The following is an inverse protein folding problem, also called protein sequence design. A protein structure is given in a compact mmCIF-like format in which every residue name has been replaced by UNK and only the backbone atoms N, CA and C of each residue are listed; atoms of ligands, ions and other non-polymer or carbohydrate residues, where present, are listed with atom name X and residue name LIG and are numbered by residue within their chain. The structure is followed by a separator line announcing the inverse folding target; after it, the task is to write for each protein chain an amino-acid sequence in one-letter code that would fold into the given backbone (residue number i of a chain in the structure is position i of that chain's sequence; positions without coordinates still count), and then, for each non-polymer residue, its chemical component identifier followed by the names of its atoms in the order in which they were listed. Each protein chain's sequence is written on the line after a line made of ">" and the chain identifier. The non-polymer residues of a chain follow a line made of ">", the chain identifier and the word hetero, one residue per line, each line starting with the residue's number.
data_IF_191191984232
#
_entry.id   IF_191191984232
#
_cell.length_a   1.000
_cell.length_b   1.000
_cell.length_c   1.000
_cell.angle_alpha   90.00
_cell.angle_beta   90.00
_cell.angle_gamma   90.00
#
_symmetry.space_group_name_H-M   'P 1'
#
loop_
_entity.id
_entity.type
_entity.pdbx_description
1 polymer ?
#
# COMPACT_ATOMS: atom_id res chain seq x y z
N UNK A 1 28.99 27.13 -25.22
CA UNK A 1 28.88 26.67 -24.28
C UNK A 1 27.36 25.68 -24.32
N UNK A 2 27.55 24.23 -24.25
CA UNK A 2 26.24 23.81 -23.19
C UNK A 2 25.71 23.83 -22.39
N UNK A 3 24.75 24.86 -21.97
CA UNK A 3 24.22 25.00 -20.31
C UNK A 3 23.62 23.62 -20.51
N UNK A 4 24.41 23.46 -19.19
CA UNK A 4 23.78 21.77 -18.37
C UNK A 4 22.78 21.86 -17.58
N UNK A 5 21.43 21.52 -17.66
CA UNK A 5 20.22 21.59 -16.90
C UNK A 5 20.11 20.27 -16.23
N UNK A 6 20.80 20.74 -14.94
CA UNK A 6 20.40 19.56 -13.66
C UNK A 6 19.20 18.27 -13.87
N UNK A 7 17.92 19.69 -13.97
CA UNK A 7 16.78 19.20 -14.06
C UNK A 7 16.23 18.19 -15.39
N UNK A 8 16.88 18.13 -16.19
CA UNK A 8 16.50 16.84 -17.16
C UNK A 8 17.36 15.64 -17.25
N UNK A 9 18.54 15.20 -16.07
CA UNK A 9 18.81 13.83 -15.60
C UNK A 9 17.92 13.32 -14.90
N UNK A 10 17.61 12.31 -15.20
CA UNK A 10 16.66 11.44 -14.40
C UNK A 10 17.52 11.19 -12.79
N UNK A 11 18.77 10.31 -12.86
CA UNK A 11 19.31 10.36 -11.60
C UNK A 11 19.43 11.36 -10.49
N UNK A 12 19.35 12.90 -11.22
CA UNK A 12 19.39 14.23 -10.16
C UNK A 12 18.04 14.00 -9.84
N UNK A 13 16.72 14.02 -10.50
CA UNK A 13 15.52 13.99 -10.47
C UNK A 13 15.09 13.24 -9.36
N UNK A 14 15.43 11.57 -9.59
CA UNK A 14 14.98 10.78 -8.71
C UNK A 14 15.76 11.37 -7.55
N UNK A 15 17.15 11.56 -7.00
CA UNK A 15 17.25 11.99 -5.60
C UNK A 15 16.30 13.20 -5.55
N UNK A 16 15.82 14.27 -6.41
CA UNK A 16 14.87 15.20 -5.80
C UNK A 16 13.80 14.52 -5.36
N UNK A 17 13.07 13.97 -5.99
CA UNK A 17 11.66 13.25 -5.87
C UNK A 17 11.62 12.39 -4.50
N UNK A 18 12.19 11.90 -4.37
CA UNK A 18 12.16 10.77 -3.05
C UNK A 18 12.70 11.69 -1.61
N UNK A 19 12.76 13.29 -1.40
CA UNK A 19 12.84 14.59 -0.58
C UNK A 19 11.58 14.83 -0.55
N UNK A 20 10.50 15.01 -1.40
CA UNK A 20 9.20 15.74 -1.92
C UNK A 20 8.21 14.76 -0.78
N UNK A 21 7.44 15.85 -0.80
CA UNK A 21 6.07 15.67 -0.19
C UNK A 21 5.21 15.01 -1.16
N UNK A 22 4.32 14.30 -0.72
CA UNK A 22 2.97 13.94 -2.29
C UNK A 22 2.13 14.98 -2.54
N UNK A 23 1.91 15.99 -1.66
CA UNK A 23 1.36 17.06 -2.49
C UNK A 23 2.66 18.02 -3.68
N UNK A 24 4.08 17.91 -3.53
CA UNK A 24 4.87 18.48 -4.25
C UNK A 24 5.27 17.53 -5.14
N UNK A 25 4.98 16.20 -5.11
CA UNK A 25 5.19 15.46 -6.34
C UNK A 25 4.36 15.91 -7.40
N UNK A 26 3.10 15.40 -7.13
CA UNK A 26 1.45 15.93 -7.49
C UNK A 26 1.46 17.48 -8.45
N UNK A 27 2.35 17.88 -7.75
CA UNK A 27 2.77 19.36 -8.77
C UNK A 27 3.51 19.53 -9.42
N UNK A 28 5.01 19.03 -9.44
CA UNK A 28 6.08 18.81 -10.21
C UNK A 28 6.05 17.46 -11.55
N UNK A 29 4.97 16.38 -11.32
CA UNK A 29 4.52 15.44 -12.04
C UNK A 29 4.72 16.25 -13.77
N UNK A 30 3.90 17.27 -13.83
CA UNK A 30 3.98 18.05 -15.36
C UNK A 30 5.19 18.67 -15.91
N UNK A 31 6.27 18.89 -15.32
CA UNK A 31 7.23 19.57 -15.56
C UNK A 31 7.94 19.22 -17.32
N UNK A 32 7.99 18.13 -17.13
CA UNK A 32 8.99 17.02 -17.92
C UNK A 32 8.28 16.21 -17.94
N UNK A 33 8.17 14.89 -19.16
CA UNK A 33 8.30 13.60 -19.45
C UNK A 33 9.01 13.04 -18.45
N UNK A 34 10.11 12.68 -18.35
CA UNK A 34 11.60 12.51 -16.98
C UNK A 34 10.97 12.66 -16.01
N UNK A 35 10.36 13.86 -15.66
CA UNK A 35 9.50 14.59 -13.97
C UNK A 35 8.84 13.21 -13.57
N UNK A 36 7.85 13.22 -14.90
CA UNK A 36 6.86 12.49 -14.86
C UNK A 36 6.71 10.75 -14.43
N UNK A 37 7.58 10.45 -14.70
CA UNK A 37 8.34 8.78 -15.34
C UNK A 37 8.74 8.94 -13.84
N UNK A 38 10.05 9.66 -13.18
CA UNK A 38 10.53 9.26 -11.80
C UNK A 38 9.91 9.49 -10.48
N UNK A 39 8.38 10.32 -11.27
CA UNK A 39 7.44 10.35 -9.73
C UNK A 39 6.93 9.49 -9.78
N UNK A 40 6.29 8.88 -11.04
CA UNK A 40 5.65 7.35 -11.14
C UNK A 40 6.27 6.61 -10.51
N UNK A 41 7.86 6.16 -10.91
CA UNK A 41 8.03 5.34 -9.57
C UNK A 41 8.51 5.26 -8.92
N UNK A 42 8.69 6.73 -8.16
CA UNK A 42 8.77 7.24 -6.52
C UNK A 42 7.53 6.99 -5.63
N UNK A 43 6.38 6.99 -6.87
CA UNK A 43 4.75 6.91 -6.28
C UNK A 43 4.64 5.30 -5.93
N UNK A 44 5.21 4.72 -6.77
CA UNK A 44 4.91 3.38 -6.98
C UNK A 44 5.31 2.38 -5.77
N UNK A 45 6.85 2.97 -5.28
CA UNK A 45 7.76 3.02 -4.14
C UNK A 45 7.31 3.02 -2.94
N UNK A 46 6.69 4.23 -3.08
CA UNK A 46 6.12 4.82 -1.89
C UNK A 46 5.02 3.91 -1.51
N UNK A 47 4.05 3.31 -2.54
CA UNK A 47 3.01 2.57 -2.15
C UNK A 47 2.93 1.17 -2.24
N UNK A 48 4.12 0.64 -2.26
CA UNK A 48 4.31 -1.03 -2.13
C UNK A 48 5.01 -0.96 -0.68
N UNK A 49 5.47 0.26 -0.39
CA UNK A 49 5.93 0.01 1.00
C UNK A 49 4.76 0.00 1.90
N UNK A 50 3.67 0.78 1.44
CA UNK A 50 2.56 0.94 2.66
C UNK A 50 1.41 -0.40 2.46
N UNK A 51 1.61 -0.84 1.12
CA UNK A 51 1.14 -2.15 1.06
C UNK A 51 1.64 -3.63 1.72
N UNK A 52 3.23 -3.75 1.22
CA UNK A 52 3.87 -4.67 2.79
C UNK A 52 3.62 -4.52 3.91
N UNK A 53 3.91 -3.04 4.88
CA UNK A 53 3.51 -2.66 5.94
C UNK A 53 1.73 -2.85 6.61
N UNK A 54 0.77 -3.01 5.68
CA UNK A 54 -0.28 -3.76 6.28
C UNK A 54 -0.61 -5.34 6.13
N UNK A 55 0.28 -6.10 4.88
CA UNK A 55 0.52 -7.04 5.06
C UNK A 55 0.86 -7.90 6.30
N UNK A 56 2.37 -6.95 6.63
CA UNK A 56 2.85 -7.61 7.62
C UNK A 56 2.35 -7.62 8.98
N UNK A 57 1.49 -6.16 8.67
CA UNK A 57 0.49 -6.32 10.46
C UNK A 57 -0.44 -7.19 10.47
N UNK A 58 -1.05 -7.52 8.61
CA UNK A 58 -2.19 -8.60 9.17
C UNK A 58 -1.53 -10.21 9.13
N UNK A 59 -0.30 -10.55 8.96
CA UNK A 59 0.51 -11.60 9.59
C UNK A 59 1.18 -12.05 10.96
N UNK A 60 1.38 -10.03 11.30
CA UNK A 60 1.67 -10.16 12.87
C UNK A 60 0.68 -10.38 13.71
N UNK A 61 -0.97 -10.09 13.38
CA UNK A 61 -2.45 -9.94 13.91
C UNK A 61 -2.65 -11.80 13.95
N UNK A 62 -2.69 -11.85 13.09
CA UNK A 62 -3.08 -13.78 12.65
C UNK A 62 -2.09 -14.39 13.60
N UNK A 63 -0.74 -14.57 13.88
CA UNK A 63 0.34 -15.33 14.88
C UNK A 63 -0.23 -14.57 15.73
N UNK A 64 -0.68 -13.19 16.54
CA UNK A 64 -1.42 -13.08 17.73
C UNK A 64 -2.13 -13.86 18.49
N UNK A 65 -3.26 -14.02 17.27
CA UNK A 65 -5.05 -14.93 17.13
C UNK A 65 -4.39 -16.69 17.64
N UNK A 66 -3.57 -16.82 16.62
CA UNK A 66 -3.08 -17.95 16.76
C UNK A 66 -2.31 -18.95 18.38
N UNK A 67 -1.37 -17.85 18.84
CA UNK A 67 -0.75 -17.87 19.94
C UNK A 67 -1.89 -17.85 21.39
N UNK A 68 -3.24 -16.78 21.01
CA UNK A 68 -4.27 -16.74 22.13
C UNK A 68 -4.85 -18.02 21.61
N UNK A 69 -5.37 -18.36 21.36
CA UNK A 69 -6.09 -19.61 20.62
C UNK A 69 -5.98 -21.08 21.47
N UNK A 70 -4.28 -20.96 21.19
CA UNK A 70 -3.32 -21.63 22.08
C UNK A 70 -3.21 -22.14 23.08
N UNK A 71 -2.83 -20.82 24.24
CA UNK A 71 -3.24 -20.36 25.20
C UNK A 71 -4.01 -20.81 26.06
N UNK A 72 -5.30 -20.36 25.66
CA UNK A 72 -6.42 -20.32 25.66
C UNK A 72 -7.52 -21.19 25.48
N UNK A 73 -6.80 -22.75 24.57
CA UNK A 73 -7.85 -23.71 24.50
C UNK A 73 -9.03 -24.04 24.82
N UNK A 74 -9.07 -24.00 26.61
CA UNK A 74 -10.09 -24.58 27.69
C UNK A 74 -10.75 -23.60 27.43
N UNK A 75 -10.99 -22.22 27.53
CA UNK A 75 -11.71 -21.24 28.17
C UNK A 75 -11.91 -20.03 26.38
N UNK A 76 -13.11 -20.44 25.62
CA UNK A 76 -14.24 -19.98 24.71
C UNK A 76 -14.16 -18.36 25.29
N UNK A 77 -14.51 -17.85 26.23
CA UNK A 77 -15.02 -17.01 26.85
C UNK A 77 -13.43 -15.54 26.72
N UNK A 78 -12.76 -16.87 27.65
CA UNK A 78 -11.42 -16.15 27.55
C UNK A 78 -10.82 -15.43 26.13
N UNK A 79 -10.28 -16.45 25.42
CA UNK A 79 -10.17 -16.83 23.79
C UNK A 79 -10.85 -15.51 22.94
N UNK A 80 -12.23 -15.49 23.29
CA UNK A 80 -12.83 -14.48 22.27
C UNK A 80 -12.63 -13.29 22.86
N UNK A 81 -12.71 -12.69 23.62
CA UNK A 81 -11.97 -11.36 24.47
C UNK A 81 -11.08 -11.28 23.79
N UNK A 82 -9.69 -11.73 24.16
CA UNK A 82 -8.61 -11.82 23.83
C UNK A 82 -8.28 -11.32 22.15
N UNK A 83 -8.87 -12.18 21.46
CA UNK A 83 -8.99 -12.36 19.88
C UNK A 83 -9.44 -10.79 19.39
N UNK A 84 -10.57 -10.40 20.07
CA UNK A 84 -11.41 -8.77 19.72
C UNK A 84 -10.33 -8.25 20.16
N UNK A 85 -9.53 -8.09 20.86
CA UNK A 85 -8.87 -6.88 21.81
C UNK A 85 -7.48 -6.69 20.52
N UNK A 86 -6.87 -8.31 20.09
CA UNK A 86 -6.06 -8.35 19.43
C UNK A 86 -6.82 -7.85 17.93
N UNK A 87 -7.81 -8.34 17.73
CA UNK A 87 -8.00 -7.84 15.80
C UNK A 87 -8.06 -6.32 15.83
N UNK A 88 -8.95 -5.59 17.07
CA UNK A 88 -9.24 -4.15 16.93
C UNK A 88 -7.80 -3.27 17.08
N UNK A 89 -6.94 -3.54 18.12
CA UNK A 89 -5.43 -3.27 18.10
C UNK A 89 -4.79 -3.42 16.50
N UNK A 90 -5.02 -4.05 16.00
CA UNK A 90 -4.67 -4.34 14.29
C UNK A 90 -5.14 -3.80 13.00
N UNK A 91 -6.43 -3.88 13.54
CA UNK A 91 -7.46 -3.10 12.04
C UNK A 91 -7.25 -1.78 11.97
N UNK A 92 -6.98 -1.14 13.76
CA UNK A 92 -6.55 0.11 13.72
C UNK A 92 -5.57 0.99 13.05
N UNK A 93 -4.31 -0.24 13.01
CA UNK A 93 -2.97 -0.19 12.49
C UNK A 93 -2.50 -0.09 11.43
N UNK A 94 -3.51 -1.13 10.57
CA UNK A 94 -3.77 -1.57 9.13
C UNK A 94 -4.78 -0.61 8.63
N UNK A 95 -5.94 -0.09 8.99
CA UNK A 95 -6.40 1.33 8.61
C UNK A 95 -5.76 2.25 8.27
N UNK A 96 -4.32 2.45 9.22
CA UNK A 96 -3.89 3.90 8.94
C UNK A 96 -2.47 3.52 7.74
N UNK A 97 -2.14 2.40 8.17
CA UNK A 97 -1.38 2.12 6.63
C UNK A 97 -2.32 2.21 5.31
N UNK A 98 -3.67 1.42 5.37
CA UNK A 98 -4.25 1.51 4.22
C UNK A 98 -4.79 2.92 3.70
N UNK A 99 -4.78 4.02 4.83
CA UNK A 99 -5.22 5.36 4.28
C UNK A 99 -3.74 6.28 3.91
N UNK A 100 -2.89 5.71 3.99
CA UNK A 100 -1.78 6.25 3.27
C UNK A 100 -1.25 5.66 2.64
N UNK A 101 -1.70 4.50 1.92
CA UNK A 101 -1.34 4.00 0.40
C UNK A 101 -2.55 4.29 -0.41
N UNK A 102 -3.79 4.62 0.19
CA UNK A 102 -4.96 4.95 -0.92
C UNK A 102 -4.88 6.66 -1.07
N UNK A 103 -4.36 7.70 -0.24
CA UNK A 103 -3.90 8.78 -0.41
C UNK A 103 -3.17 8.77 -2.02
N UNK A 104 -1.71 7.90 -1.66
CA UNK A 104 -1.02 7.72 -2.98
C UNK A 104 -1.29 6.90 -3.73
N UNK A 105 -2.46 6.35 -4.28
CA UNK A 105 -2.97 5.79 -5.21
C UNK A 105 -4.02 6.88 -5.93
N UNK A 106 -4.91 7.99 -4.87
CA UNK A 106 -5.37 8.76 -5.37
C UNK A 106 -4.82 10.31 -6.40
N UNK A 107 -3.46 10.18 -5.89
CA UNK A 107 -2.56 10.90 -6.54
C UNK A 107 -1.79 10.28 -8.03
N UNK A 108 -1.75 9.30 -7.80
CA UNK A 108 -1.44 8.56 -8.82
C UNK A 108 -2.95 8.70 -10.20
N UNK A 109 -4.21 8.10 -9.81
CA UNK A 109 -5.53 8.39 -10.44
C UNK A 109 -5.56 9.46 -11.13
N UNK A 110 -5.77 10.59 -10.13
CA UNK A 110 -5.52 12.02 -11.12
C UNK A 110 -4.47 12.61 -12.14
N UNK A 111 -3.55 11.65 -11.78
CA UNK A 111 -2.06 12.42 -12.76
C UNK A 111 -2.02 11.35 -13.97
N UNK A 112 -3.04 10.38 -14.11
CA UNK A 112 -2.96 9.30 -14.92
C UNK A 112 -2.26 8.33 -14.90
N UNK A 113 -1.61 8.16 -13.87
CA UNK A 113 -0.40 7.18 -13.47
C UNK A 113 -0.59 5.96 -13.45
N UNK A 114 -2.19 5.75 -13.18
CA UNK A 114 -2.49 4.12 -13.38
C UNK A 114 -3.21 3.85 -14.30
N UNK A 115 -2.87 2.18 -14.74
CA UNK A 115 -3.22 1.43 -15.58
C UNK A 115 -4.83 1.63 -15.88
N UNK A 116 -5.68 1.10 -17.03
CA UNK A 116 -6.96 0.76 -17.15
C UNK A 116 -7.53 0.09 -17.05
N UNK A 117 -6.27 -0.73 -16.00
CA UNK A 117 -6.92 -2.22 -15.48
C UNK A 117 -7.72 -2.03 -13.61
N UNK A 118 -5.99 -1.43 -13.44
CA UNK A 118 -5.92 -0.60 -11.86
C UNK A 118 -7.18 0.16 -11.69
N UNK A 119 -7.82 1.36 -12.07
CA UNK A 119 -8.45 2.48 -12.43
C UNK A 119 -9.69 2.09 -11.32
N UNK A 120 -9.98 0.89 -11.65
CA UNK A 120 -11.50 0.66 -10.68
C UNK A 120 -11.48 0.18 -9.77
N UNK A 121 -10.54 -0.53 -9.53
CA UNK A 121 -9.94 -0.66 -8.17
C UNK A 121 -9.35 -0.06 -6.81
N UNK A 122 -8.52 1.52 -8.02
CA UNK A 122 -8.27 2.52 -6.86
C UNK A 122 -9.49 3.35 -6.32
N UNK A 123 -10.25 3.59 -7.79
CA UNK A 123 -11.78 4.28 -7.22
C UNK A 123 -13.15 3.24 -5.79
N UNK A 124 -12.91 2.01 -5.89
CA UNK A 124 -13.31 1.17 -5.22
C UNK A 124 -12.21 1.91 -3.43
N UNK A 125 -11.01 1.59 -3.29
CA UNK A 125 -10.03 1.57 -2.27
C UNK A 125 -10.20 2.77 -1.69
N UNK A 126 -10.34 4.26 -2.86
CA UNK A 126 -11.04 5.18 -2.38
C UNK A 126 -12.16 5.51 -1.83
N UNK A 127 -13.40 4.71 -2.16
CA UNK A 127 -14.26 4.86 -1.49
C UNK A 127 -14.55 4.16 -0.13
N UNK A 128 -13.82 2.72 -0.16
CA UNK A 128 -13.32 1.96 1.20
C UNK A 128 -12.80 3.06 2.27
N UNK A 129 -11.78 3.78 2.07
CA UNK A 129 -11.38 4.73 3.24
C UNK A 129 -12.31 5.74 3.32
N UNK A 130 -13.63 6.13 2.72
CA UNK A 130 -14.63 7.12 2.76
C UNK A 130 -15.67 6.63 3.71
N UNK A 131 -15.55 5.10 3.78
CA UNK A 131 -16.17 4.49 4.05
C UNK A 131 -16.22 4.16 5.42
N UNK A 132 -15.19 4.35 5.99
CA UNK A 132 -14.20 4.01 7.25
C UNK A 132 -13.57 2.41 7.23
N UNK A 133 -13.99 1.68 6.27
CA UNK A 133 -13.12 0.47 5.66
C UNK A 133 -11.78 0.07 5.17
N UNK A 134 -11.36 -1.18 5.63
CA UNK A 134 -10.20 -1.28 4.74
C UNK A 134 -10.26 -2.09 3.37
N UNK A 135 -9.76 -1.23 2.50
CA UNK A 135 -10.44 -1.95 1.04
C UNK A 135 -10.12 -3.58 0.98
N UNK A 136 -8.92 -4.20 1.55
CA UNK A 136 -8.81 -5.92 1.50
C UNK A 136 -9.79 -6.29 3.12
N UNK A 137 -10.45 -5.57 3.21
CA UNK A 137 -11.27 -6.25 4.22
C UNK A 137 -12.50 -6.54 3.81
N UNK A 138 -13.02 -6.03 3.06
CA UNK A 138 -14.18 -5.73 2.03
C UNK A 138 -14.27 -7.52 1.16
N UNK A 139 -13.06 -7.90 0.68
CA UNK A 139 -13.16 -8.85 -0.36
C UNK A 139 -12.89 -10.33 0.58
N UNK A 140 -14.65 -10.27 0.98
CA UNK A 140 -15.08 -11.58 1.62
C UNK A 140 -14.13 -12.91 0.49
N UNK A 141 -13.25 -13.62 0.71
CA UNK A 141 -12.51 -14.78 0.04
C UNK A 141 -13.16 -14.62 -1.81
N UNK A 142 -12.16 -13.61 -1.74
CA UNK A 142 -11.94 -14.03 -3.64
C UNK A 142 -11.74 -14.78 -3.59
N UNK A 143 -11.59 -16.28 -3.92
CA UNK A 143 -10.85 -16.97 -4.54
C UNK A 143 -9.61 -16.72 -5.12
N UNK A 144 -8.10 -17.18 -3.70
CA UNK A 144 -7.06 -16.76 -4.12
C UNK A 144 -6.67 -17.93 -5.84
N UNK A 145 -7.49 -18.58 -5.80
CA UNK A 145 -7.49 -19.55 -7.40
C UNK A 145 -7.91 -18.78 -8.64
N UNK A 146 -8.02 -17.39 -8.64
CA UNK A 146 -8.90 -16.43 -9.42
C UNK A 146 -7.41 -15.45 -9.67
N UNK A 147 -6.30 -15.69 -8.69
CA UNK A 147 -5.00 -14.38 -8.36
C UNK A 147 -3.84 -15.50 -9.09
N UNK A 148 -3.76 -16.46 -9.94
CA UNK A 148 -2.76 -17.21 -10.39
C UNK A 148 -1.53 -16.46 -11.53
N UNK A 149 -2.32 -15.41 -11.59
CA UNK A 149 -0.98 -14.86 -12.48
C UNK A 149 0.14 -13.90 -12.08
N UNK A 150 0.34 -13.41 -10.71
CA UNK A 150 1.25 -12.82 -9.82
C UNK A 150 2.39 -14.03 -9.63
N UNK A 151 3.31 -14.82 -11.21
CA UNK A 151 4.75 -15.28 -10.62
C UNK A 151 5.60 -14.78 -10.54
N UNK A 152 5.32 -12.80 -10.53
CA UNK A 152 6.61 -12.13 -10.72
C UNK A 152 6.70 -11.21 -9.60
N UNK A 153 6.29 -11.99 -8.16
CA UNK A 153 6.86 -11.80 -6.59
C UNK A 153 8.31 -11.19 -6.64
N UNK A 154 8.90 -10.28 -6.53
CA UNK A 154 10.34 -10.39 -6.60
C UNK A 154 10.96 -11.09 -5.32
N UNK A 155 12.01 -11.93 -5.88
CA UNK A 155 12.95 -12.87 -5.32
C UNK A 155 13.42 -12.44 -3.58
N UNK A 156 13.28 -11.41 -3.05
CA UNK A 156 13.40 -11.11 -1.62
C UNK A 156 12.48 -11.56 -0.72
N UNK A 157 11.26 -12.07 -1.00
CA UNK A 157 10.81 -12.84 -0.09
C UNK A 157 11.37 -14.38 -0.12
N UNK A 158 12.12 -14.96 -0.87
CA UNK A 158 12.29 -16.17 -0.33
C UNK A 158 13.54 -15.84 0.56
N UNK A 159 14.07 -14.95 1.13
CA UNK A 159 15.18 -14.80 2.09
C UNK A 159 14.90 -14.20 3.62
N UNK A 160 13.59 -14.54 3.77
CA UNK A 160 13.18 -13.59 5.46
C UNK A 160 12.37 -14.77 5.88
#
# INVERSE_FOLDING_TARGET
>A
MHTYNPLIIPDTIAEIVQKLSLEDLNKFCWINRTWYKEIQHELRKRWEIQVLKGYKLGLERDKKISEAQEKYSDDEVIQGYIEFGIANNYWGKQFKSAKKQVEIEKYMLVNGMISKSEKEIVKFNIQQIKNNAIPWDSIEDWDLAELEDWDDLPELIKQA
#
